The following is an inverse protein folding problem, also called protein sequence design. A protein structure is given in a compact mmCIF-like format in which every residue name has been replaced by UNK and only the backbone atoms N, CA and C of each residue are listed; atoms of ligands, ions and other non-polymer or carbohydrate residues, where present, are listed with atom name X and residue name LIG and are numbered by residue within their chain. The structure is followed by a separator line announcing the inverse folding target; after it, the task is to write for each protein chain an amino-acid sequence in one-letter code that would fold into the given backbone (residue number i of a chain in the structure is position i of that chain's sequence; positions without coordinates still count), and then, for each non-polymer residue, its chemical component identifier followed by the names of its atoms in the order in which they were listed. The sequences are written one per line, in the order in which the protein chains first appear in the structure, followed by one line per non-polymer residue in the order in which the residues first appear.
data_IF_091732996557
#
_entry.id   IF_091732996557
#
_cell.length_a   1.000
_cell.length_b   1.000
_cell.length_c   1.000
_cell.angle_alpha   90.00
_cell.angle_beta   90.00
_cell.angle_gamma   90.00
#
_symmetry.space_group_name_H-M   'P 1'
#
loop_
_entity.id
_entity.type
_entity.pdbx_description
1 polymer ?
#
# COMPACT_ATOMS: atom_id res chain seq x y z
N UNK A 1 -3.51 -12.93 13.08
CA UNK A 1 -2.72 -11.78 12.29
C UNK A 1 -3.18 -10.63 11.83
N UNK A 2 -3.26 -9.50 11.62
CA UNK A 2 -4.26 -8.61 10.85
C UNK A 2 -4.23 -8.60 9.18
N UNK A 3 -3.11 -8.94 9.33
CA UNK A 3 -2.45 -9.04 7.78
C UNK A 3 -3.44 -9.95 6.67
N UNK A 4 -2.72 -10.99 7.92
CA UNK A 4 -3.33 -12.44 7.33
C UNK A 4 -4.77 -12.37 6.75
N UNK A 5 -5.82 -12.04 8.08
CA UNK A 5 -7.03 -11.53 7.96
C UNK A 5 -7.71 -10.66 6.87
N UNK A 6 -6.59 -9.94 6.39
CA UNK A 6 -6.98 -8.53 5.21
C UNK A 6 -6.72 -9.15 4.21
N UNK A 7 -5.60 -10.00 3.65
CA UNK A 7 -5.29 -10.84 2.83
C UNK A 7 -6.49 -11.99 2.19
N UNK A 8 -6.90 -12.84 3.30
CA UNK A 8 -7.99 -13.26 3.03
C UNK A 8 -9.73 -12.91 2.82
N UNK A 9 -9.61 -11.19 3.14
CA UNK A 9 -10.76 -10.39 3.23
C UNK A 9 -10.59 -9.78 1.35
N UNK A 10 -9.31 -9.78 1.38
CA UNK A 10 -8.91 -9.86 -0.08
C UNK A 10 -9.04 -10.58 -1.15
N UNK A 11 -9.80 -12.00 -0.95
CA UNK A 11 -10.21 -12.83 -1.63
C UNK A 11 -8.90 -13.78 -1.93
N UNK A 12 -7.85 -13.82 -0.71
CA UNK A 12 -6.92 -15.48 -0.88
C UNK A 12 -5.97 -15.12 -1.93
N UNK A 13 -5.95 -13.85 -2.52
CA UNK A 13 -4.51 -13.87 -4.14
C UNK A 13 -3.32 -13.45 -3.49
N UNK A 14 -2.76 -14.47 -3.72
CA UNK A 14 -1.14 -14.66 -3.15
C UNK A 14 0.06 -13.54 -4.01
N UNK A 15 -0.92 -12.59 -4.16
CA UNK A 15 -0.13 -11.23 -5.11
C UNK A 15 -1.30 -10.02 -5.00
N UNK A 16 -0.92 -9.73 -3.63
CA UNK A 16 -1.19 -8.47 -3.19
C UNK A 16 0.01 -7.67 -3.63
N UNK A 17 -0.13 -7.15 -5.17
CA UNK A 17 0.87 -6.51 -5.66
C UNK A 17 1.03 -5.25 -5.07
N UNK A 18 2.05 -3.86 -5.02
CA UNK A 18 2.47 -3.02 -4.15
C UNK A 18 1.42 -2.26 -4.72
N UNK A 19 1.22 -2.14 -6.16
CA UNK A 19 0.27 -1.10 -6.56
C UNK A 19 -0.77 -0.91 -6.68
N UNK A 20 -1.36 -2.57 -6.27
CA UNK A 20 -2.39 -2.64 -5.87
C UNK A 20 -3.19 -2.17 -4.59
N UNK A 21 -2.03 -2.73 -3.41
CA UNK A 21 -2.51 -1.20 -2.04
C UNK A 21 -2.46 -0.03 -2.34
N UNK A 22 -1.56 0.52 -3.00
CA UNK A 22 -1.86 2.23 -3.57
C UNK A 22 -2.98 2.84 -3.90
N UNK A 23 -3.55 1.77 -5.10
CA UNK A 23 -4.53 2.08 -5.81
C UNK A 23 -6.36 1.49 -4.80
N UNK A 24 -6.11 0.99 -4.18
CA UNK A 24 -7.07 0.29 -3.26
C UNK A 24 -7.76 1.11 -2.56
N UNK A 25 -9.38 1.68 -3.12
CA UNK A 25 -10.46 2.73 -2.45
C UNK A 25 -10.45 2.59 -1.38
N UNK A 26 -10.57 1.24 -0.23
CA UNK A 26 -11.02 1.10 0.64
C UNK A 26 -10.20 1.06 1.86
N UNK A 27 -8.77 1.88 1.69
CA UNK A 27 -8.24 2.24 2.81
C UNK A 27 -7.77 3.59 2.81
N UNK A 28 -7.25 3.92 4.16
CA UNK A 28 -7.14 4.94 4.05
C UNK A 28 -5.35 5.52 3.37
N UNK A 29 -4.89 6.74 3.40
CA UNK A 29 -3.62 7.01 2.23
C UNK A 29 -2.27 6.43 3.99
N UNK A 30 -2.87 6.45 5.44
CA UNK A 30 -2.20 5.83 6.51
C UNK A 30 -1.97 4.29 6.29
N UNK A 31 -3.13 3.71 6.48
CA UNK A 31 -3.64 2.09 6.30
C UNK A 31 -2.27 1.48 4.77
N UNK A 32 -2.71 2.26 3.83
CA UNK A 32 -1.84 1.83 2.85
C UNK A 32 -0.71 1.97 2.95
N UNK A 33 0.09 3.12 3.26
CA UNK A 33 1.47 2.68 3.33
C UNK A 33 1.85 1.71 4.62
N UNK A 34 1.31 1.47 5.77
CA UNK A 34 1.55 0.63 6.50
C UNK A 34 1.78 -0.75 6.40
N UNK A 35 0.66 -0.99 5.59
CA UNK A 35 0.55 -2.13 4.49
C UNK A 35 2.02 -2.46 3.85
N UNK A 36 2.12 -1.38 3.16
CA UNK A 36 3.16 -1.47 2.12
C UNK A 36 4.75 -1.43 2.88
N UNK A 37 4.74 -0.90 3.89
CA UNK A 37 6.07 -0.91 4.75
C UNK A 37 6.10 -2.19 5.09
N UNK A 38 4.92 -3.03 5.85
CA UNK A 38 4.77 -4.60 6.39
C UNK A 38 5.27 -5.46 4.80
N UNK A 39 4.69 -5.36 3.72
CA UNK A 39 5.02 -6.05 2.46
C UNK A 39 6.54 -5.39 2.30
N UNK A 40 7.05 -4.18 2.19
CA UNK A 40 8.50 -4.09 2.32
C UNK A 40 9.46 -5.01 3.43
N UNK A 41 9.26 -5.30 4.08
CA UNK A 41 9.70 -6.11 5.42
C UNK A 41 9.18 -7.30 5.43
N UNK A 42 8.51 -7.70 5.07
CA UNK A 42 8.43 -9.46 4.34
C UNK A 42 9.29 -10.02 3.08
N UNK A 43 9.23 -8.56 2.02
CA UNK A 43 10.22 -8.89 1.03
C UNK A 43 11.62 -8.83 1.34
N UNK A 44 12.30 -8.09 2.08
CA UNK A 44 13.52 -7.79 2.47
C UNK A 44 13.88 -8.82 3.25
N UNK A 45 13.14 -10.07 3.86
CA UNK A 45 13.03 -10.66 4.52
C UNK A 45 13.27 -12.43 4.01
N UNK A 46 12.60 -12.13 2.86
CA UNK A 46 12.20 -13.29 1.95
C UNK A 46 13.67 -12.96 0.90
N UNK A 47 14.19 -12.10 1.20
CA UNK A 47 15.03 -11.75 -0.25
C UNK A 47 16.84 -12.17 0.55
N UNK A 48 16.36 -12.21 1.96
CA UNK A 48 17.41 -12.03 2.64
C UNK A 48 17.71 -13.72 3.02
N UNK A 49 16.42 -14.57 2.38
CA UNK A 49 16.35 -15.91 2.85
C UNK A 49 16.88 -16.63 0.86
N UNK A 50 17.07 -16.18 0.16
CA UNK A 50 17.09 -16.27 -1.16
C UNK A 50 15.54 -16.66 -1.64
N UNK A 51 14.39 -16.38 -1.47
CA UNK A 51 13.01 -16.49 -2.25
C UNK A 51 12.83 -15.04 -2.29
N UNK A 52 13.35 -15.38 -3.89
CA UNK A 52 12.53 -14.74 -4.95
C UNK A 52 10.88 -14.26 -4.81
N UNK A 53 10.52 -12.98 -4.35
CA UNK A 53 9.08 -13.05 -4.28
C UNK A 53 8.60 -12.12 -5.65
N UNK A 54 9.29 -12.12 -6.62
CA UNK A 54 8.99 -11.68 -7.98
C UNK A 54 8.48 -9.58 -7.69
N UNK A 55 8.95 -8.93 -6.52
CA UNK A 55 8.52 -7.69 -6.08
C UNK A 55 10.60 -7.32 -5.57
N UNK A 56 10.48 -6.03 -5.96
CA UNK A 56 11.54 -5.60 -5.75
C UNK A 56 10.92 -4.62 -4.32
N UNK A 57 11.73 -4.39 -3.58
CA UNK A 57 11.97 -3.29 -1.99
C UNK A 57 11.53 -1.75 -2.77
N UNK A 58 12.11 -1.50 -4.06
CA UNK A 58 12.18 -0.22 -4.77
C UNK A 58 10.54 -0.47 -5.66
N UNK A 59 9.85 -1.03 -5.77
CA UNK A 59 8.58 -1.39 -6.44
C UNK A 59 8.11 -0.88 -5.47
N UNK A 60 7.97 -1.24 -4.27
CA UNK A 60 7.19 -1.06 -2.77
C UNK A 60 7.54 0.53 -2.88
N UNK A 61 8.53 0.81 -2.53
CA UNK A 61 8.67 2.24 -2.37
C UNK A 61 8.04 2.93 -3.38
N UNK A 62 8.29 3.08 -4.75
CA UNK A 62 7.43 3.81 -5.67
C UNK A 62 5.39 3.80 -5.05
N UNK A 63 5.31 2.69 -4.93
CA UNK A 63 3.43 2.87 -4.23
C UNK A 63 3.86 3.47 -3.15
N UNK A 64 4.56 3.50 -2.53
CA UNK A 64 4.05 4.47 -1.33
C UNK A 64 4.67 5.73 -1.54
N UNK A 65 5.23 6.32 -2.41
CA UNK A 65 5.56 7.56 -3.02
C UNK A 65 4.17 7.89 -3.74
N UNK A 66 3.24 6.88 -4.69
CA UNK A 66 2.14 7.36 -5.32
C UNK A 66 1.26 7.44 -4.18
N UNK A 67 0.88 6.91 -2.83
CA UNK A 67 0.16 6.54 -1.76
C UNK A 67 0.21 8.15 -1.18
N UNK A 68 1.42 8.69 -0.92
CA UNK A 68 1.71 9.77 -0.10
C UNK A 68 1.46 11.48 -1.09
N UNK A 69 1.89 10.86 -2.57
CA UNK A 69 1.70 11.85 -3.59
C UNK A 69 -0.37 12.13 -3.55
N UNK A 70 -0.23 10.90 -3.33
CA UNK A 70 -2.12 10.81 -3.79
C UNK A 70 -2.69 11.49 -2.31
N UNK A 71 -2.32 11.35 -1.28
CA UNK A 71 -3.03 11.89 0.05
C UNK A 71 -2.61 13.26 -0.11
N UNK A 72 -1.41 13.63 -0.47
CA UNK A 72 -1.08 15.21 -0.08
C UNK A 72 -2.27 15.78 -1.40
N UNK A 73 -2.59 15.27 -1.96
CA UNK A 73 -3.48 15.79 -3.38
C UNK A 73 -5.06 16.04 -2.85
N UNK A 74 -5.17 14.52 -2.59
CA UNK A 74 -6.59 14.31 -1.95
C UNK A 74 -6.79 15.45 -1.11
N UNK A 75 -6.39 15.52 0.12
CA UNK A 75 -5.98 16.57 0.94
C UNK A 75 -5.98 18.06 0.80
N UNK A 76 -5.40 18.30 -0.35
CA UNK A 76 -5.39 19.75 -1.31
C UNK A 76 -7.17 19.48 -2.16
N UNK A 77 -7.67 18.74 -2.66
CA UNK A 77 -9.02 18.26 -2.78
C UNK A 77 -10.64 18.46 -2.38
N UNK A 78 -10.18 18.12 -1.24
CA UNK A 78 -11.17 17.94 0.17
C UNK A 78 -11.25 19.28 0.89
N UNK A 79 -10.01 19.78 0.97
CA UNK A 79 -10.11 21.31 1.35
C UNK A 79 -11.26 22.99 0.13
N UNK A 80 -10.79 22.22 -0.89
CA UNK A 80 -11.75 23.53 -1.84
C UNK A 80 -13.12 22.81 -1.94
N UNK A 81 -13.44 22.06 -1.82
CA UNK A 81 -14.82 21.31 -1.53
C UNK A 81 -15.93 22.08 -0.29
N UNK A 82 -15.17 22.47 1.09
CA UNK A 82 -16.07 22.66 2.08
C UNK A 82 -15.97 24.12 2.53
N UNK A 83 -16.01 24.89 1.68
CA UNK A 83 -15.43 26.28 1.58
C UNK A 83 -16.85 27.08 0.46
N UNK A 84 -18.01 26.99 0.29
CA UNK A 84 -19.02 27.49 -0.29
C UNK A 84 -20.39 26.88 0.36
N UNK A 85 -21.13 27.03 1.18
CA UNK A 85 -22.19 27.44 1.28
C UNK A 85 -22.62 28.27 2.44
#
# INVERSE_FOLDING_TARGET
MVFDSLRERMGGHDNLSPMQIAHNTLFTAKEKIDLLHQLKAEVTSANANGNDVGFSADEIDAAIAEVRQGAENDVGADTVLKGDF
#
